data_IF_520763121559
#
_entry.id   IF_520763121559
#
_cell.length_a   1.000
_cell.length_b   1.000
_cell.length_c   1.000
_cell.angle_alpha   90.00
_cell.angle_beta   90.00
_cell.angle_gamma   90.00
#
_symmetry.space_group_name_H-M   'P 1'
#
loop_
_entity.id
_entity.type
_entity.pdbx_description
1 polymer ?
#
# COMPACT_ATOMS: atom_id res chain seq x y z
N UNK A 1 -31.35 -32.48 -16.77
CA UNK A 1 -30.88 -31.07 -15.76
C UNK A 1 -29.29 -30.35 -16.00
N UNK A 2 -29.32 -29.51 -16.48
CA UNK A 2 -28.11 -28.81 -16.57
C UNK A 2 -27.39 -28.91 -15.48
N UNK A 3 -25.82 -29.50 -15.15
CA UNK A 3 -25.10 -29.40 -13.63
C UNK A 3 -24.92 -27.53 -13.93
N UNK A 4 -25.90 -27.15 -12.83
CA UNK A 4 -25.61 -25.77 -12.39
C UNK A 4 -24.16 -25.74 -10.84
N UNK A 5 -23.37 -25.08 -12.19
CA UNK A 5 -22.02 -24.91 -11.64
C UNK A 5 -22.00 -23.68 -11.17
N UNK A 6 -22.62 -23.83 -9.45
CA UNK A 6 -22.11 -22.79 -8.80
C UNK A 6 -20.45 -22.46 -8.72
N UNK A 7 -20.42 -21.04 -8.42
CA UNK A 7 -18.95 -20.21 -8.82
C UNK A 7 -18.68 -21.06 -7.90
N UNK A 8 -17.39 -21.30 -7.52
CA UNK A 8 -16.66 -22.15 -6.60
C UNK A 8 -16.70 -20.47 -5.34
N UNK A 9 -16.75 -20.57 -4.07
CA UNK A 9 -16.63 -19.41 -3.17
C UNK A 9 -14.81 -18.75 -3.43
N UNK A 10 -15.25 -17.59 -3.05
CA UNK A 10 -13.68 -17.19 -3.34
C UNK A 10 -12.94 -17.46 -2.36
N UNK A 11 -11.61 -18.00 -2.89
CA UNK A 11 -11.03 -18.66 -1.43
C UNK A 11 -10.30 -17.96 -1.12
N UNK A 12 -10.91 -17.56 0.59
CA UNK A 12 -10.66 -16.25 1.50
C UNK A 12 -9.07 -16.19 1.75
N UNK A 13 -8.44 -15.25 1.45
CA UNK A 13 -7.14 -14.77 1.39
C UNK A 13 -6.43 -15.04 2.95
N UNK A 14 -5.75 -15.92 3.44
CA UNK A 14 -5.27 -16.56 4.36
C UNK A 14 -5.44 -15.13 5.53
N UNK A 15 -5.76 -15.06 6.69
CA UNK A 15 -5.73 -13.97 7.70
C UNK A 15 -5.34 -13.24 7.82
N UNK A 16 -4.24 -13.86 8.05
CA UNK A 16 -1.76 -13.09 8.09
C UNK A 16 -1.65 -12.23 6.87
N UNK A 17 -1.77 -12.67 5.67
CA UNK A 17 -1.72 -11.75 4.58
C UNK A 17 -2.18 -10.90 4.78
N UNK A 18 -3.74 -10.71 5.18
CA UNK A 18 -4.60 -9.02 5.13
C UNK A 18 -3.11 -8.21 6.25
N UNK A 19 -3.42 -8.72 7.16
CA UNK A 19 -2.70 -7.93 8.27
C UNK A 19 -1.59 -7.70 8.00
N UNK A 20 -0.61 -8.49 7.31
CA UNK A 20 0.48 -7.93 7.03
C UNK A 20 0.43 -6.69 5.92
N UNK A 21 -0.08 -6.73 5.02
CA UNK A 21 -0.47 -5.63 3.84
C UNK A 21 -0.99 -4.41 4.79
N UNK A 22 -1.85 -4.56 5.43
CA UNK A 22 -2.27 -3.81 5.92
C UNK A 22 -0.98 -3.10 6.98
N UNK A 23 -0.39 -3.79 7.97
CA UNK A 23 0.65 -3.30 8.76
C UNK A 23 1.57 -2.06 8.05
N UNK A 24 2.14 -3.13 5.98
CA UNK A 24 3.29 -2.35 5.26
C UNK A 24 2.54 -1.04 4.90
N UNK A 25 1.18 -1.18 4.60
CA UNK A 25 0.43 0.02 4.19
C UNK A 25 0.48 1.53 4.76
N UNK A 26 0.33 1.25 6.59
CA UNK A 26 -0.04 1.74 7.04
C UNK A 26 1.41 2.26 7.45
N UNK A 27 2.44 2.01 7.64
CA UNK A 27 3.69 2.16 7.92
C UNK A 27 4.63 3.09 7.05
N UNK A 28 4.37 2.94 5.35
CA UNK A 28 4.83 3.21 4.06
C UNK A 28 3.68 4.71 4.34
N UNK A 29 2.46 4.58 4.57
CA UNK A 29 1.72 6.18 4.80
C UNK A 29 1.97 7.01 5.98
N UNK A 30 2.87 6.50 6.99
CA UNK A 30 3.27 7.21 8.18
C UNK A 30 4.81 7.93 7.90
N UNK A 31 5.64 6.66 7.17
CA UNK A 31 6.75 7.70 6.73
C UNK A 31 6.76 8.83 5.78
N UNK A 32 5.52 8.11 4.56
CA UNK A 32 5.44 9.30 3.62
C UNK A 32 4.89 11.01 3.91
N UNK A 33 3.78 11.11 5.05
CA UNK A 33 3.38 11.99 5.97
C UNK A 33 4.83 12.45 6.12
N UNK A 34 5.62 11.69 7.36
CA UNK A 34 6.94 12.48 7.75
C UNK A 34 8.14 12.82 6.55
N UNK A 35 8.34 12.17 5.68
CA UNK A 35 9.47 12.75 4.64
C UNK A 35 8.32 13.85 4.15
N UNK A 36 7.01 14.14 4.01
CA UNK A 36 6.38 15.42 3.41
C UNK A 36 6.80 16.69 4.47
N UNK A 37 6.62 16.06 5.57
CA UNK A 37 6.64 17.70 6.80
C UNK A 37 8.29 17.80 6.37
N UNK A 38 8.83 16.62 6.65
CA UNK A 38 10.54 16.76 6.64
C UNK A 38 11.16 17.92 5.19
N UNK A 39 10.33 17.17 4.09
CA UNK A 39 10.56 18.08 2.71
C UNK A 39 10.08 19.67 2.70
N UNK A 40 9.40 19.59 3.23
CA UNK A 40 8.25 21.12 3.70
C UNK A 40 9.31 21.99 4.38
N UNK A 41 10.41 21.32 5.25
CA UNK A 41 11.50 22.30 6.21
C UNK A 41 12.75 22.33 5.98
N UNK A 42 13.35 21.43 4.74
CA UNK A 42 14.50 21.16 4.27
C UNK A 42 15.28 22.09 3.69
N UNK A 43 16.45 21.89 3.44
CA UNK A 43 17.29 22.62 2.88
C UNK A 43 16.45 22.70 1.25
N UNK A 44 16.71 23.98 0.83
CA UNK A 44 16.08 23.75 -0.67
C UNK A 44 16.88 23.03 -1.59
N UNK A 45 17.99 22.95 -1.38
CA UNK A 45 18.81 21.96 -2.88
C UNK A 45 17.69 20.17 -2.13
N UNK A 46 17.58 20.20 -1.34
CA UNK A 46 16.46 18.77 -1.34
C UNK A 46 15.46 18.85 -1.05
N UNK A 47 14.77 19.99 -0.65
CA UNK A 47 13.80 19.94 0.26
C UNK A 47 12.21 19.09 -0.97
N UNK A 48 12.70 19.57 -2.43
CA UNK A 48 11.44 18.92 -3.73
C UNK A 48 11.87 17.35 -3.40
N UNK A 49 12.92 16.71 -3.67
CA UNK A 49 13.38 15.44 -3.45
C UNK A 49 12.78 14.96 -2.59
N UNK A 50 12.80 15.20 -1.17
CA UNK A 50 12.22 14.76 0.19
C UNK A 50 11.09 14.58 0.38
N UNK A 51 10.12 16.21 -0.16
CA UNK A 51 8.93 16.22 -0.62
C UNK A 51 8.44 15.05 -1.39
N UNK A 52 8.95 15.00 -2.62
CA UNK A 52 8.17 14.29 -3.64
C UNK A 52 8.60 13.13 -2.86
N UNK A 53 9.35 12.41 -2.63
CA UNK A 53 9.42 11.02 -2.19
C UNK A 53 8.93 10.87 -1.28
N UNK A 54 8.17 11.33 -0.56
CA UNK A 54 7.38 11.54 1.01
C UNK A 54 6.14 10.86 -0.45
N UNK A 55 5.43 12.21 -1.17
CA UNK A 55 4.34 11.60 -2.03
C UNK A 55 4.05 10.83 -2.59
N UNK A 56 5.47 10.02 -2.87
CA UNK A 56 5.70 8.55 -3.88
C UNK A 56 5.20 7.85 -2.58
N UNK A 57 5.81 7.86 -1.52
CA UNK A 57 5.78 6.81 -0.53
C UNK A 57 4.00 6.33 0.28
N UNK A 58 3.74 7.93 0.24
CA UNK A 58 2.54 7.87 0.97
C UNK A 58 1.06 7.18 -0.19
N UNK A 59 1.35 7.82 -1.84
CA UNK A 59 0.46 6.83 -2.79
C UNK A 59 1.39 5.69 -2.60
N UNK A 60 1.91 4.86 -2.43
CA UNK A 60 2.64 3.23 -2.82
C UNK A 60 2.06 2.71 -1.61
N UNK A 61 1.90 3.30 -0.14
CA UNK A 61 0.64 2.73 0.61
C UNK A 61 -0.68 1.77 0.43
N UNK A 62 -1.07 2.74 -0.77
CA UNK A 62 -2.37 2.22 -1.50
C UNK A 62 -2.31 1.21 -2.38
N UNK A 63 -1.34 1.46 -3.65
CA UNK A 63 -0.52 0.69 -4.55
C UNK A 63 -0.38 -0.52 -4.20
N UNK A 64 0.61 -0.96 -3.27
CA UNK A 64 1.31 -2.17 -2.73
C UNK A 64 1.01 -3.29 -2.15
N UNK A 65 -0.17 -3.02 -1.43
CA UNK A 65 -1.28 -3.94 -0.80
C UNK A 65 -1.86 -4.81 -1.85
N UNK A 66 -2.16 -4.03 -2.88
CA UNK A 66 -3.20 -5.09 -4.09
C UNK A 66 -2.25 -5.80 -5.21
N UNK A 67 -0.58 -6.03 -4.83
CA UNK A 67 0.06 -6.94 -5.79
C UNK A 67 -0.03 -8.20 -4.99
N UNK A 68 -0.26 -8.62 -3.55
CA UNK A 68 -0.45 -9.59 -3.27
C UNK A 68 -1.87 -10.48 -3.92
N UNK A 69 -2.87 -9.98 -4.06
CA UNK A 69 -4.55 -9.80 -4.13
C UNK A 69 -4.50 -11.11 -5.45
N UNK A 70 -3.84 -11.35 -6.22
CA UNK A 70 -3.97 -12.08 -7.81
C UNK A 70 -3.58 -13.33 -7.13
N UNK A 71 -2.65 -13.39 -6.46
CA UNK A 71 -2.56 -14.94 -6.31
C UNK A 71 -3.20 -15.59 -4.95
N UNK A 72 -4.50 -15.57 -4.97
CA UNK A 72 -5.58 -16.43 -4.31
C UNK A 72 -6.65 -17.27 -4.75
#
# INVERSE_FOLDING_TARGET
MSDFKVNPAPQNDTPGAMLGRVIVSFVLFLAGLVLIGVGATADPAIAPYVFGGGIVAASLAFGLPMIGASKG
#
